data_IF_331404709228
#
_entry.id   IF_331404709228
#
_cell.length_a   1.000
_cell.length_b   1.000
_cell.length_c   1.000
_cell.angle_alpha   90.00
_cell.angle_beta   90.00
_cell.angle_gamma   90.00
#
_symmetry.space_group_name_H-M   'P 1'
#
loop_
_entity.id
_entity.type
_entity.pdbx_description
1 polymer ?
#
# COMPACT_ATOMS: atom_id res chain seq x y z
N UNK A 1 10.93 3.11 20.10
CA UNK A 1 10.29 2.03 19.17
C UNK A 1 9.74 2.20 17.96
N UNK A 2 10.43 2.05 16.93
CA UNK A 2 9.88 3.12 15.39
C UNK A 2 8.38 1.73 15.17
N UNK A 3 7.15 2.53 15.44
CA UNK A 3 6.03 1.66 14.75
C UNK A 3 5.47 1.17 13.93
N UNK A 4 5.98 0.02 13.36
CA UNK A 4 5.85 0.23 11.98
C UNK A 4 4.09 0.39 11.26
N UNK A 5 4.83 1.20 10.58
CA UNK A 5 3.15 2.45 9.90
C UNK A 5 2.89 1.17 8.69
N UNK A 6 1.28 1.06 8.83
CA UNK A 6 0.80 0.73 7.80
C UNK A 6 1.33 -1.03 7.06
N UNK A 7 1.45 -2.16 8.19
CA UNK A 7 2.14 -2.91 8.02
C UNK A 7 1.21 -3.72 8.09
N UNK A 8 -0.55 -3.95 7.76
CA UNK A 8 -1.17 -4.63 7.96
C UNK A 8 -2.38 -4.46 7.00
N UNK A 9 -3.07 -4.77 5.93
CA UNK A 9 -3.74 -4.29 5.05
C UNK A 9 -4.35 -5.96 4.41
N UNK A 10 -6.09 -5.53 4.26
CA UNK A 10 -6.93 -6.40 3.46
C UNK A 10 -6.87 -6.33 2.24
N UNK A 11 -5.90 -6.99 1.18
CA UNK A 11 -6.26 -6.82 -0.55
C UNK A 11 -7.63 -7.12 -0.83
N UNK A 12 -8.18 -6.64 -1.98
CA UNK A 12 -9.01 -6.86 -2.74
C UNK A 12 -9.64 -8.25 -2.65
N UNK A 13 -10.89 -8.90 -1.98
CA UNK A 13 -11.36 -10.05 -2.64
C UNK A 13 -11.54 -10.61 -3.66
N UNK A 14 -11.30 -12.06 -4.45
CA UNK A 14 -11.38 -11.88 -5.45
C UNK A 14 -13.03 -11.40 -5.77
N UNK A 15 -13.44 -12.33 -5.69
CA UNK A 15 -14.99 -11.47 -5.76
C UNK A 15 -15.37 -10.38 -5.98
N UNK A 16 -14.95 -9.32 -5.66
CA UNK A 16 -15.22 -8.10 -5.84
C UNK A 16 -14.22 -7.28 -6.63
N UNK A 17 -13.31 -8.15 -7.56
CA UNK A 17 -12.18 -7.20 -8.41
C UNK A 17 -12.75 -6.61 -9.95
N UNK A 18 -13.91 -7.17 -10.00
CA UNK A 18 -15.02 -6.49 -10.72
C UNK A 18 -15.46 -5.25 -10.65
N UNK A 19 -15.26 -4.67 -9.32
CA UNK A 19 -15.77 -3.19 -8.77
C UNK A 19 -14.67 -2.29 -9.14
N UNK A 20 -13.13 -2.82 -9.48
CA UNK A 20 -12.11 -2.23 -9.91
C UNK A 20 -12.36 -1.98 -11.72
N UNK A 21 -13.04 -2.84 -12.40
CA UNK A 21 -13.18 -2.64 -13.94
C UNK A 21 -11.83 -3.88 -14.13
N UNK A 22 -11.57 -4.63 -13.75
CA UNK A 22 -10.66 -5.43 -13.82
C UNK A 22 -11.17 -7.05 -14.06
N UNK A 23 -9.95 -8.01 -14.77
CA UNK A 23 -10.04 -9.09 -14.49
C UNK A 23 -9.64 -10.02 -13.68
N UNK A 24 -10.02 -10.80 -13.34
CA UNK A 24 -9.40 -11.82 -11.95
C UNK A 24 -8.01 -11.98 -12.15
N UNK A 25 -7.24 -12.07 -11.65
CA UNK A 25 -5.65 -12.77 -11.53
C UNK A 25 -5.57 -14.48 -11.24
N UNK A 26 -5.32 -15.38 -12.00
CA UNK A 26 -5.12 -16.36 -12.12
C UNK A 26 -4.48 -17.20 -10.93
N UNK A 27 -4.07 -16.48 -9.54
CA UNK A 27 -3.49 -16.58 -8.87
C UNK A 27 -3.78 -16.59 -7.58
N UNK A 28 -3.74 -17.56 -6.73
CA UNK A 28 -4.43 -16.97 -5.06
C UNK A 28 -3.55 -16.55 -4.28
N UNK A 29 -3.97 -15.45 -3.43
CA UNK A 29 -3.45 -14.81 -2.33
C UNK A 29 -4.26 -14.75 -0.90
N UNK A 30 -3.71 -14.31 0.21
CA UNK A 30 -4.31 -14.57 1.77
C UNK A 30 -4.91 -13.16 1.27
N UNK A 31 -6.11 -13.51 2.46
CA UNK A 31 -7.07 -12.77 2.73
C UNK A 31 -6.13 -11.25 3.78
N UNK A 32 -5.23 -11.50 4.36
CA UNK A 32 -4.81 -10.57 5.16
C UNK A 32 -3.18 -10.81 5.06
N UNK A 33 -2.36 -9.37 4.86
CA UNK A 33 -1.13 -9.05 4.19
C UNK A 33 -0.48 -8.65 5.17
N UNK A 34 0.56 -9.08 5.83
CA UNK A 34 1.93 -8.82 6.99
C UNK A 34 3.21 -8.12 5.67
N UNK A 35 3.78 -7.94 6.30
CA UNK A 35 5.40 -7.68 5.86
C UNK A 35 5.84 -9.11 5.18
N UNK A 36 6.18 -9.47 4.19
CA UNK A 36 7.16 -10.54 3.92
C UNK A 36 6.23 -11.56 3.28
N UNK A 37 4.47 -11.36 3.03
CA UNK A 37 3.63 -11.99 1.99
C UNK A 37 3.76 -11.81 1.28
N UNK A 38 3.55 -12.20 0.29
CA UNK A 38 3.03 -12.45 -1.35
C UNK A 38 1.47 -11.85 -1.58
N UNK A 39 1.49 -10.94 -2.03
CA UNK A 39 -0.04 -9.83 -2.42
C UNK A 39 0.29 -9.51 -3.37
N UNK A 40 -1.14 -9.53 -4.32
CA UNK A 40 -1.11 -9.15 -5.68
C UNK A 40 -1.05 -7.30 -5.59
N UNK A 41 -0.91 -6.94 -6.95
CA UNK A 41 -0.28 -5.50 -7.55
C UNK A 41 -0.87 -5.57 -9.13
N UNK A 42 -0.96 -4.40 -9.23
CA UNK A 42 -1.56 -4.21 -11.09
C UNK A 42 -0.30 -3.11 -11.20
N UNK A 43 0.61 -3.56 -12.71
CA UNK A 43 1.47 -2.88 -12.92
C UNK A 43 1.50 -2.69 -14.49
N UNK A 44 2.06 -1.75 -15.34
CA UNK A 44 1.71 -1.48 -17.03
C UNK A 44 3.26 -2.48 -17.46
N UNK A 45 3.05 -3.12 -18.55
CA UNK A 45 3.26 -4.17 -19.46
C UNK A 45 3.52 -4.04 -20.22
N UNK A 46 4.14 -3.20 -21.52
CA UNK A 46 3.81 -2.99 -22.86
C UNK A 46 2.40 -2.47 -23.18
N UNK A 47 1.88 -1.18 -22.36
CA UNK A 47 0.74 -0.77 -22.82
C UNK A 47 -0.44 -1.71 -21.85
N UNK A 48 -0.04 -2.82 -21.16
CA UNK A 48 -1.22 -3.18 -20.89
C UNK A 48 -1.06 -3.44 -19.18
N UNK A 49 -2.39 -3.30 -18.63
CA UNK A 49 -2.00 -3.41 -16.57
C UNK A 49 -2.40 -5.08 -16.80
N UNK A 50 -1.11 -5.68 -16.03
CA UNK A 50 -1.10 -7.12 -15.58
C UNK A 50 -1.24 -6.79 -13.74
N UNK A 51 -1.61 -8.15 -13.65
CA UNK A 51 -1.44 -8.58 -11.89
C UNK A 51 -0.17 -9.34 -11.99
N UNK A 52 0.36 -9.00 -10.84
CA UNK A 52 1.35 -10.25 -10.03
C UNK A 52 1.39 -10.63 -8.76
N UNK A 53 1.97 -10.75 -8.35
CA UNK A 53 2.26 -11.50 -7.28
C UNK A 53 3.73 -10.99 -6.63
N UNK A 54 3.99 -10.19 -5.44
CA UNK A 54 5.33 -9.42 -5.28
C UNK A 54 4.61 -9.58 -3.45
N UNK A 55 5.90 -9.48 -3.43
CA UNK A 55 6.45 -9.91 -1.77
C UNK A 55 6.45 -8.23 -1.25
N UNK A 56 5.36 -8.40 -0.55
CA UNK A 56 5.76 -7.02 0.68
C UNK A 56 6.67 -6.72 1.63
N UNK A 57 7.45 -5.64 1.30
CA UNK A 57 8.81 -5.04 1.68
C UNK A 57 9.94 -5.32 0.40
N UNK A 58 10.00 -4.50 -0.40
CA UNK A 58 10.94 -4.07 -1.46
C UNK A 58 11.93 -4.69 -1.27
N UNK A 59 12.26 -5.21 -2.38
CA UNK A 59 14.06 -6.13 -1.97
C UNK A 59 14.71 -5.26 -3.31
N UNK A 60 15.56 -4.57 -2.65
CA UNK A 60 16.71 -4.10 -3.67
C UNK A 60 18.07 -5.02 -4.57
N UNK A 61 18.21 -4.55 -5.77
CA UNK A 61 18.74 -5.52 -6.44
C UNK A 61 20.27 -5.50 -6.24
N UNK A 62 21.06 -4.76 -5.24
CA UNK A 62 22.28 -4.95 -4.68
C UNK A 62 22.17 -6.53 -3.38
N UNK A 63 20.88 -6.14 -3.25
CA UNK A 63 20.78 -7.59 -1.08
C UNK A 63 21.27 -8.58 -2.20
N UNK A 64 21.94 -8.98 -0.86
CA UNK A 64 22.57 -10.27 -1.19
C UNK A 64 21.86 -11.45 -0.32
N UNK A 65 21.49 -11.03 0.75
CA UNK A 65 20.47 -11.96 1.48
C UNK A 65 19.13 -11.27 2.24
N UNK A 66 18.15 -12.06 1.89
CA UNK A 66 16.73 -11.81 2.03
C UNK A 66 16.59 -11.60 3.58
N UNK A 67 16.95 -12.30 4.47
CA UNK A 67 16.82 -11.70 5.74
C UNK A 67 17.68 -10.38 6.36
N UNK A 68 18.29 -10.04 5.66
CA UNK A 68 18.96 -7.92 5.90
C UNK A 68 17.94 -7.32 5.18
N UNK A 69 16.86 -7.61 4.80
CA UNK A 69 15.71 -6.84 4.12
C UNK A 69 15.13 -6.49 5.45
N UNK A 70 14.76 -5.09 5.74
CA UNK A 70 14.07 -4.99 7.12
C UNK A 70 13.16 -3.58 6.77
N UNK A 71 12.03 -3.30 7.31
CA UNK A 71 10.93 -2.50 7.21
C UNK A 71 10.99 -1.59 6.07
N UNK A 72 11.09 -2.33 4.52
CA UNK A 72 10.85 -1.80 3.12
C UNK A 72 9.53 -1.99 2.59
N UNK A 73 8.51 -2.28 3.64
CA UNK A 73 7.26 -2.34 3.04
C UNK A 73 6.63 -0.90 3.08
N UNK A 74 6.69 0.35 3.67
CA UNK A 74 6.94 1.41 3.08
C UNK A 74 7.92 2.34 2.43
N UNK A 75 7.73 2.83 1.95
CA UNK A 75 8.37 4.31 1.22
C UNK A 75 8.12 5.44 1.74
N UNK A 76 8.50 6.53 2.16
CA UNK A 76 8.24 7.63 2.46
C UNK A 76 8.60 8.85 1.03
N UNK A 77 7.79 9.18 0.65
CA UNK A 77 7.40 10.45 -0.39
C UNK A 77 8.90 11.10 -0.55
N UNK A 78 8.75 11.85 0.47
CA UNK A 78 10.38 12.49 1.11
C UNK A 78 11.57 11.95 0.40
N UNK A 79 11.80 11.07 0.91
CA UNK A 79 12.72 10.27 0.28
C UNK A 79 13.23 9.30 -0.54
N UNK A 80 11.87 8.81 -1.11
CA UNK A 80 11.59 7.56 -1.95
C UNK A 80 13.23 7.38 -3.19
N UNK A 81 13.08 8.93 -3.67
CA UNK A 81 14.35 9.38 -4.40
C UNK A 81 15.52 8.69 -3.88
N UNK A 82 15.76 9.24 -3.01
CA UNK A 82 17.43 8.98 -2.32
C UNK A 82 17.70 7.93 -1.50
N UNK A 83 16.60 7.13 -0.52
CA UNK A 83 17.05 6.01 -0.47
C UNK A 83 17.74 4.60 -0.97
N UNK A 84 18.70 4.68 -0.35
CA UNK A 84 19.16 3.12 -1.45
C UNK A 84 18.15 1.85 -1.40
N UNK A 85 16.97 1.54 -0.45
CA UNK A 85 16.22 0.54 -0.62
C UNK A 85 14.92 0.53 -1.62
N UNK A 86 14.86 2.07 -2.23
CA UNK A 86 13.82 2.29 -2.83
C UNK A 86 14.13 3.49 -4.23
N UNK A 87 15.51 4.36 -4.25
CA UNK A 87 15.61 5.09 -5.68
C UNK A 87 15.62 3.78 -6.70
N UNK A 88 15.93 3.03 -6.57
CA UNK A 88 16.50 2.28 -8.08
C UNK A 88 15.10 2.34 -8.73
N UNK A 89 13.94 1.57 -7.79
CA UNK A 89 12.54 1.77 -8.33
C UNK A 89 11.62 2.57 -9.10
N UNK A 90 12.15 3.82 -7.92
CA UNK A 90 11.79 5.25 -8.23
C UNK A 90 12.36 5.52 -9.71
N UNK A 91 13.39 6.07 -9.78
CA UNK A 91 14.22 6.29 -11.01
C UNK A 91 14.01 5.69 -11.97
N UNK A 92 13.69 4.13 -12.13
CA UNK A 92 12.95 3.34 -13.18
C UNK A 92 11.44 3.41 -13.79
N UNK A 93 10.59 4.44 -13.00
CA UNK A 93 8.87 4.56 -12.83
C UNK A 93 8.67 3.26 -12.42
N UNK A 94 9.16 2.29 -11.89
CA UNK A 94 8.35 1.08 -11.30
C UNK A 94 7.20 1.22 -10.32
N UNK A 95 6.40 1.91 -11.14
CA UNK A 95 5.02 1.62 -10.04
C UNK A 95 4.18 1.05 -10.58
N UNK A 96 3.69 0.94 -9.71
CA UNK A 96 2.29 -0.06 -9.45
C UNK A 96 1.35 0.37 -8.43
N UNK A 97 0.35 -0.20 -8.51
CA UNK A 97 -1.20 -0.34 -8.14
C UNK A 97 -1.22 -1.35 -6.58
N UNK A 98 -1.94 -0.35 -5.59
CA UNK A 98 -2.05 -2.36 -4.63
C UNK A 98 -3.52 -2.07 -4.48
N UNK A 99 -4.58 -3.12 -4.94
CA UNK A 99 -5.73 -2.64 -4.85
C UNK A 99 -6.05 -3.36 -3.16
N UNK A 100 -6.95 -2.78 -2.55
CA UNK A 100 -7.04 -3.17 -0.58
C UNK A 100 -8.73 -2.70 -0.50
N UNK A 101 -9.03 -3.47 0.08
CA UNK A 101 -10.44 -3.30 1.25
C UNK A 101 -10.19 -2.51 2.05
N UNK A 102 -8.98 -2.36 3.21
CA UNK A 102 -9.30 -2.17 4.05
C UNK A 102 -7.41 -2.02 4.95
N UNK A 103 -6.91 -1.01 5.34
CA UNK A 103 -5.92 -0.74 5.19
C UNK A 103 -5.94 -0.65 7.66
N UNK A 104 -4.59 -1.31 7.93
CA UNK A 104 -4.82 -1.17 9.36
C UNK A 104 -3.85 -0.52 9.96
N UNK A 105 -4.47 0.34 11.02
CA UNK A 105 -3.77 1.42 11.23
C UNK A 105 -3.61 1.26 13.40
N UNK A 106 -2.68 1.52 13.77
CA UNK A 106 -2.96 1.68 15.49
C UNK A 106 -3.68 2.90 16.12
N UNK A 107 -4.73 3.28 16.60
CA UNK A 107 -4.98 4.24 17.17
C UNK A 107 -4.55 3.93 19.06
N UNK A 108 -4.30 5.06 19.34
CA UNK A 108 -3.85 5.07 20.75
C UNK A 108 -5.02 5.27 21.55
N UNK A 109 -5.18 4.65 22.66
CA UNK A 109 -6.73 5.13 23.56
C UNK A 109 -6.26 4.69 24.89
N UNK A 110 -5.87 5.48 25.42
CA UNK A 110 -5.37 5.34 27.37
C UNK A 110 -3.98 5.04 27.71
N UNK A 111 -3.30 5.40 26.69
CA UNK A 111 -1.77 4.75 26.44
C UNK A 111 -1.76 3.20 25.63
N UNK A 112 -2.60 2.34 24.74
CA UNK A 112 -2.42 1.28 24.30
C UNK A 112 -3.24 1.61 22.63
N UNK A 113 -2.44 0.67 22.31
CA UNK A 113 -2.88 0.17 20.62
C UNK A 113 -3.97 -0.10 20.88
N UNK A 114 -5.04 0.00 19.55
CA UNK A 114 -5.91 -0.58 19.26
C UNK A 114 -5.60 -0.27 17.84
N UNK A 115 -6.51 -1.79 17.15
CA UNK A 115 -5.85 -2.08 15.78
C UNK A 115 -7.58 -1.36 14.85
N UNK A 116 -7.69 -0.60 14.22
CA UNK A 116 -8.52 0.29 13.72
C UNK A 116 -8.62 0.00 12.13
N UNK A 117 -9.21 -0.56 11.16
CA UNK A 117 -9.29 -0.55 9.73
C UNK A 117 -9.99 0.62 9.37
N UNK A 118 -8.97 0.85 8.07
CA UNK A 118 -9.47 2.55 7.45
C UNK A 118 -9.67 1.68 5.81
N UNK A 119 -11.03 2.44 5.68
CA UNK A 119 -12.27 1.57 4.41
C UNK A 119 -12.88 2.96 3.59
N UNK A 120 -13.39 2.83 2.50
CA UNK A 120 -13.83 3.56 2.17
C UNK A 120 -15.25 3.24 2.47
N UNK A 121 -16.30 4.98 2.63
CA UNK A 121 -17.67 5.30 3.06
C UNK A 121 -18.38 4.14 2.41
N UNK A 122 -18.51 4.36 0.91
CA UNK A 122 -19.10 3.62 -0.39
C UNK A 122 -18.91 1.97 -0.44
N UNK A 123 -17.98 1.40 0.77
CA UNK A 123 -17.71 0.46 0.91
C UNK A 123 -17.06 -0.37 -0.40
N UNK A 124 -16.73 0.52 -1.45
CA UNK A 124 -15.96 0.16 -2.32
C UNK A 124 -14.20 -0.35 -2.45
N UNK A 125 -13.50 -1.10 -2.56
CA UNK A 125 -12.34 -1.17 -3.11
C UNK A 125 -11.69 0.04 -3.58
N UNK A 126 -10.48 0.25 -3.18
CA UNK A 126 -9.41 1.17 -3.14
C UNK A 126 -8.07 0.48 -3.35
N UNK A 127 -7.70 1.97 -4.50
CA UNK A 127 -5.59 1.47 -5.11
C UNK A 127 -5.15 2.47 -4.25
N UNK A 128 -4.17 1.31 -3.33
CA UNK A 128 -2.95 2.37 -3.20
C UNK A 128 -1.22 2.73 -3.72
N UNK A 129 -1.03 3.79 -4.17
CA UNK A 129 0.00 3.76 -4.90
C UNK A 129 1.61 3.15 -3.98
N UNK A 130 2.25 2.70 -5.51
CA UNK A 130 3.55 1.75 -4.67
C UNK A 130 4.63 1.78 -5.61
N UNK A 131 5.57 1.31 -5.76
CA UNK A 131 6.50 0.97 -5.90
C UNK A 131 6.83 -0.50 -5.81
N UNK A 132 7.96 -1.03 -7.19
CA UNK A 132 8.18 -2.42 -7.22
C UNK A 132 9.52 -2.39 -7.48
N UNK A 133 10.10 -3.43 -7.32
CA UNK A 133 11.65 -3.82 -8.12
C UNK A 133 11.32 -5.89 -8.03
N UNK A 134 12.70 -5.92 -9.20
CA UNK A 134 13.03 -7.26 -9.18
C UNK A 134 14.80 -7.36 -8.85
N UNK A 135 14.81 -8.09 -7.96
CA UNK A 135 16.08 -8.77 -7.79
C UNK A 135 16.12 -10.38 -8.05
N UNK A 136 17.64 -10.31 -7.98
CA UNK A 136 18.05 -12.14 -7.92
C UNK A 136 19.39 -12.02 -6.40
N UNK A 137 18.23 -12.89 -5.88
CA UNK A 137 18.79 -13.36 -4.47
C UNK A 137 19.35 -14.88 -4.22
N UNK A 138 20.21 -15.22 -4.00
CA UNK A 138 20.77 -16.42 -4.25
C UNK A 138 20.79 -17.05 -5.75
N UNK A 139 20.37 -16.38 -6.90
CA UNK A 139 19.99 -17.38 -7.90
C UNK A 139 18.39 -17.00 -8.32
N UNK A 140 17.95 -16.55 -7.13
CA UNK A 140 15.88 -16.65 -7.46
C UNK A 140 15.69 -15.26 -7.75
N UNK A 141 14.31 -15.54 -8.73
CA UNK A 141 14.06 -13.89 -9.00
C UNK A 141 13.13 -13.44 -7.92
N UNK A 142 12.80 -12.79 -7.26
CA UNK A 142 12.16 -12.17 -5.98
C UNK A 142 11.43 -10.85 -6.65
N UNK A 143 9.84 -10.77 -6.91
CA UNK A 143 9.55 -9.46 -7.25
C UNK A 143 9.00 -9.29 -5.60
N UNK A 144 9.05 -8.13 -5.69
CA UNK A 144 8.58 -7.22 -4.44
C UNK A 144 8.20 -5.37 -4.37
N UNK A 145 7.73 -5.55 -3.56
CA UNK A 145 6.98 -4.01 -3.75
C UNK A 145 7.36 -3.31 -2.21
N UNK A 146 6.69 -2.11 -2.30
CA UNK A 146 6.35 -0.92 -0.90
C UNK A 146 5.44 -0.19 -1.33
N UNK A 147 4.41 -0.12 -0.44
CA UNK A 147 3.62 1.31 -0.09
C UNK A 147 4.05 2.61 -0.45
N UNK A 148 3.48 3.67 -1.27
CA UNK A 148 4.00 5.26 -1.04
C UNK A 148 3.00 5.61 0.12
N UNK A 149 3.95 6.26 1.12
CA UNK A 149 3.57 6.79 2.01
C UNK A 149 3.77 8.49 2.31
N UNK A 150 2.71 9.03 2.80
CA UNK A 150 2.90 10.69 3.43
C UNK A 150 2.51 10.99 4.11
N UNK A 151 3.11 11.90 5.29
CA UNK A 151 3.24 13.07 6.14
C UNK A 151 1.66 13.51 6.21
N UNK A 152 0.90 13.07 7.38
CA UNK A 152 -0.88 13.55 7.64
C UNK A 152 -0.99 13.86 9.21
N UNK A 153 0.20 14.38 9.30
CA UNK A 153 0.38 15.18 10.68
C UNK A 153 -1.04 16.39 10.83
N UNK A 154 -1.07 17.10 9.69
CA UNK A 154 -2.33 18.06 9.47
C UNK A 154 -3.39 17.49 9.21
N UNK A 155 -3.62 16.35 8.78
CA UNK A 155 -5.12 15.69 8.27
C UNK A 155 -5.78 15.48 9.14
N UNK A 156 -7.34 16.00 9.20
CA UNK A 156 -8.23 16.19 10.35
C UNK A 156 -8.70 14.84 10.62
N UNK A 157 -8.97 13.65 9.78
CA UNK A 157 -8.97 12.21 9.93
C UNK A 157 -8.09 11.05 9.94
N UNK A 158 -6.93 11.52 9.35
CA UNK A 158 -5.69 10.65 9.78
C UNK A 158 -4.57 10.86 10.56
N UNK A 159 -4.48 12.24 11.62
CA UNK A 159 -4.03 12.31 12.42
C UNK A 159 -4.06 11.95 13.63
N UNK A 160 -5.25 11.02 14.50
CA UNK A 160 -5.48 10.14 15.30
C UNK A 160 -4.91 9.05 15.11
N UNK A 161 -4.38 8.13 13.97
CA UNK A 161 -3.23 6.95 14.25
C UNK A 161 -2.21 7.55 14.31
N UNK A 162 -1.21 6.40 14.81
CA UNK A 162 0.09 5.85 15.24
C UNK A 162 0.20 6.46 16.83
N UNK A 163 1.31 6.25 17.46
CA UNK A 163 1.52 6.77 19.40
C UNK A 163 1.58 8.48 18.48
N UNK A 164 1.23 8.81 20.20
CA UNK A 164 0.92 10.64 20.20
C UNK A 164 2.27 10.88 19.35
N UNK A 165 3.76 10.70 19.47
CA UNK A 165 4.82 11.31 19.69
C UNK A 165 5.27 10.65 18.80
N UNK A 166 5.01 9.90 17.91
CA UNK A 166 5.11 9.66 16.40
C UNK A 166 4.63 10.48 15.12
N UNK A 167 5.35 10.56 14.37
CA UNK A 167 5.30 11.24 13.05
C UNK A 167 3.82 10.46 12.66
N UNK A 168 3.05 11.20 11.77
CA UNK A 168 1.78 10.41 11.04
C UNK A 168 1.89 10.45 10.00
N UNK A 169 1.49 9.10 9.39
CA UNK A 169 1.53 8.53 7.73
C UNK A 169 0.07 8.17 7.85
N UNK A 170 0.10 7.88 6.23
CA UNK A 170 -0.97 7.31 5.82
C UNK A 170 0.20 6.93 4.28
N UNK A 171 -0.99 5.71 3.94
CA UNK A 171 -0.50 5.61 2.38
C UNK A 171 -1.23 6.60 1.22
N UNK A 172 -0.75 6.66 0.16
CA UNK A 172 -1.39 7.19 -0.50
C UNK A 172 -2.10 6.19 -1.98
N UNK A 173 -3.35 7.19 -1.65
CA UNK A 173 -4.43 6.56 -2.59
C UNK A 173 -4.34 7.49 -3.88
N UNK A 174 -4.97 6.48 -5.07
CA UNK A 174 -4.81 6.75 -6.28
C UNK A 174 -6.24 6.37 -6.45
N UNK A 175 -6.87 7.67 -7.13
CA UNK A 175 -8.44 7.73 -7.17
C UNK A 175 -8.88 7.03 -9.08
N UNK A 176 -9.75 6.13 -9.24
CA UNK A 176 -10.19 5.57 -10.42
C UNK A 176 -9.68 6.11 -11.44
N UNK A 177 -10.37 7.50 -11.70
CA UNK A 177 -9.35 8.16 -12.88
C UNK A 177 -8.49 8.48 -13.40
N UNK A 178 -7.19 8.64 -12.31
CA UNK A 178 -6.06 8.65 -11.82
C UNK A 178 -4.87 7.31 -12.31
N UNK A 179 -5.90 5.78 -11.94
CA UNK A 179 -4.90 5.02 -12.18
C UNK A 179 -4.45 4.37 -13.78
N UNK A 180 -4.80 4.94 -14.65
CA UNK A 180 -4.16 4.07 -15.49
C UNK A 180 -2.48 5.34 -16.23
N UNK A 181 -2.98 6.60 -15.40
CA UNK A 181 -2.05 7.65 -15.80
C UNK A 181 -0.99 7.18 -14.83
N UNK A 182 -1.40 6.84 -13.44
CA UNK A 182 0.06 6.44 -12.50
C UNK A 182 0.79 5.53 -12.96
N UNK A 183 0.08 3.94 -13.57
CA UNK A 183 1.26 3.07 -14.06
C UNK A 183 1.92 3.59 -15.62
N UNK A 184 1.86 4.63 -15.89
CA UNK A 184 2.33 5.38 -17.02
C UNK A 184 3.43 6.47 -16.72
N UNK A 185 3.01 7.32 -15.51
CA UNK A 185 3.65 8.35 -14.98
C UNK A 185 5.12 8.28 -15.23
N UNK A 186 5.89 9.50 -15.54
CA UNK A 186 7.79 8.94 -14.81
C UNK A 186 7.53 9.80 -13.24
N UNK A 187 8.84 9.41 -13.02
CA UNK A 187 9.27 9.87 -11.81
C UNK A 187 9.49 11.49 -11.24
N UNK A 188 9.36 12.11 -12.55
CA UNK A 188 9.48 13.64 -12.41
C UNK A 188 8.00 14.08 -12.31
N UNK A 189 7.04 13.51 -12.78
CA UNK A 189 5.73 13.59 -12.78
C UNK A 189 4.97 13.23 -11.62
N UNK A 190 5.41 12.20 -10.99
CA UNK A 190 4.34 11.57 -10.07
C UNK A 190 4.37 12.00 -8.58
N UNK A 191 5.11 12.91 -8.25
CA UNK A 191 4.69 14.20 -7.25
C UNK A 191 3.53 14.34 -7.16
N UNK A 192 3.06 14.59 -8.59
CA UNK A 192 1.21 15.30 -8.91
C UNK A 192 0.27 14.44 -8.91
N UNK A 193 0.89 13.28 -8.11
CA UNK A 193 0.17 11.64 -7.90
C UNK A 193 -0.01 11.90 -6.08
N UNK A 194 1.09 12.19 -6.24
CA UNK A 194 0.96 12.27 -4.01
C UNK A 194 0.18 12.59 -3.30
N UNK A 195 -1.21 12.97 -3.21
CA UNK A 195 -1.68 14.12 -2.45
C UNK A 195 -2.44 13.13 -1.36
N UNK A 196 -2.98 13.47 -0.50
CA UNK A 196 -3.63 12.75 0.68
C UNK A 196 -4.78 12.29 0.53
N UNK A 197 -5.27 11.45 1.41
CA UNK A 197 -6.60 10.95 1.40
C UNK A 197 -7.66 11.59 1.43
N UNK A 198 -8.68 12.23 0.83
CA UNK A 198 -10.21 12.86 0.83
C UNK A 198 -10.55 12.23 2.03
N UNK A 199 -11.04 13.23 3.23
CA UNK A 199 -11.21 13.40 4.36
C UNK A 199 -13.00 12.79 4.00
N UNK A 200 -13.70 12.72 3.37
CA UNK A 200 -15.03 12.73 3.59
C UNK A 200 -15.27 11.27 2.62
N UNK A 201 -14.39 10.75 1.56
CA UNK A 201 -14.36 9.50 1.42
C UNK A 201 -14.10 7.94 2.01
N UNK A 202 -13.51 8.40 3.24
CA UNK A 202 -12.95 6.86 4.16
C UNK A 202 -13.67 7.02 5.58
N UNK A 203 -13.15 6.28 6.52
CA UNK A 203 -13.94 6.02 7.19
C UNK A 203 -12.93 4.87 8.16
N UNK A 204 -13.25 4.87 9.50
CA UNK A 204 -12.67 3.76 10.37
C UNK A 204 -13.02 3.15 11.20
N UNK A 205 -13.06 1.65 11.43
CA UNK A 205 -13.65 1.06 12.93
C UNK A 205 -12.89 0.18 13.40
N UNK A 206 -13.03 -0.05 14.88
CA UNK A 206 -12.07 -1.36 15.34
C UNK A 206 -11.76 -2.39 14.82
N UNK A 207 -10.87 -3.29 14.39
CA UNK A 207 -10.30 -4.30 13.89
C UNK A 207 -11.38 -5.60 14.26
N UNK A 208 -11.52 -5.79 15.36
CA UNK A 208 -12.76 -6.87 15.84
C UNK A 208 -14.11 -6.65 15.25
N UNK A 209 -14.22 -5.14 14.80
CA UNK A 209 -15.95 -4.99 14.71
C UNK A 209 -15.83 -5.30 13.49
N UNK A 210 -14.96 -4.62 12.48
CA UNK A 210 -15.10 -4.87 10.81
C UNK A 210 -16.25 -5.52 10.27
N UNK A 211 -16.52 -6.82 10.55
CA UNK A 211 -17.31 -7.46 9.96
C UNK A 211 -18.84 -7.26 10.58
N UNK A 212 -19.01 -6.57 11.26
CA UNK A 212 -20.47 -6.27 11.63
C UNK A 212 -20.85 -4.84 10.62
N UNK A 213 -19.39 -3.93 10.61
CA UNK A 213 -20.09 -2.45 9.33
C UNK A 213 -19.99 -3.57 7.65
N UNK A 214 -19.81 -4.18 7.44
CA UNK A 214 -19.56 -4.72 6.05
C UNK A 214 -20.93 -5.29 6.01
N UNK A 215 -21.51 -5.75 6.82
CA UNK A 215 -22.78 -6.40 6.30
C UNK A 215 -23.97 -5.67 6.18
N UNK A 216 -23.55 -4.26 6.76
CA UNK A 216 -24.82 -3.01 6.87
C UNK A 216 -24.61 -2.15 5.31
N UNK A 217 -23.52 -2.45 4.50
CA UNK A 217 -23.41 -1.54 3.85
C UNK A 217 -23.73 -2.99 2.32
N UNK A 218 -24.68 -3.31 1.93
CA UNK A 218 -25.69 -4.38 0.95
C UNK A 218 -27.23 -3.68 1.06
#
# INVERSE_FOLDING_TARGET
MVTDMCANYEPIAKNRIHLLDLFEPTFDYKADIFPNYSSPLLFAKAGNIEWRLARFGLVAPWVKDIKQVKNTYNARIETVASKPSFKNAWKKNQFCLIPVETIFEPKYIDGKAHWYGIYRTDGMPFTVAGIYEYAVVNGEEIRSMSMLTINVDTHPFLNQFHAPEDEKRSVVVIPPSRRNAWLHVTHDEAPDFLVEMPIDEYTAAPKNEMNKFRSNTH
#
